data_IF_351104174605
#
_entry.id   IF_351104174605
#
_cell.length_a   1.000
_cell.length_b   1.000
_cell.length_c   1.000
_cell.angle_alpha   90.00
_cell.angle_beta   90.00
_cell.angle_gamma   90.00
#
_symmetry.space_group_name_H-M   'P 1'
#
loop_
_entity.id
_entity.type
_entity.pdbx_description
1 polymer ?
#
# COMPACT_ATOMS: atom_id res chain seq x y z
N UNK A 1 6.71 -24.61 -3.55
CA UNK A 1 7.14 -23.68 -2.83
C UNK A 1 6.23 -22.81 -2.61
N UNK A 2 4.99 -22.30 -2.10
CA UNK A 2 4.20 -21.29 -2.01
C UNK A 2 4.97 -20.74 -1.00
N UNK A 3 5.06 -18.84 -1.16
CA UNK A 3 6.29 -18.35 -0.41
C UNK A 3 4.94 -17.70 0.47
N UNK A 4 5.18 -17.91 1.87
CA UNK A 4 4.38 -16.99 2.75
C UNK A 4 3.84 -15.69 2.53
N UNK A 5 5.09 -14.82 2.04
CA UNK A 5 5.27 -13.56 1.65
C UNK A 5 4.15 -13.20 0.45
N UNK A 6 3.87 -14.20 -0.51
CA UNK A 6 2.78 -14.06 -1.70
C UNK A 6 1.55 -14.02 -1.49
N UNK A 7 1.36 -14.53 -0.54
CA UNK A 7 -0.16 -15.34 0.65
C UNK A 7 -0.61 -13.95 1.30
N UNK A 8 0.46 -13.30 1.74
CA UNK A 8 0.20 -12.09 2.43
C UNK A 8 -0.32 -11.16 2.11
N UNK A 9 0.57 -10.79 0.58
CA UNK A 9 0.11 -9.66 0.05
C UNK A 9 -0.95 -9.75 -0.55
N UNK A 10 -1.54 -10.93 -1.40
CA UNK A 10 -2.87 -11.42 -1.68
C UNK A 10 -3.77 -11.36 -1.26
N UNK A 11 -3.56 -11.77 0.31
CA UNK A 11 -4.66 -11.20 1.32
C UNK A 11 -4.70 -10.23 1.86
N UNK A 12 -3.84 -9.14 2.24
CA UNK A 12 -3.88 -7.93 2.12
C UNK A 12 -4.43 -7.06 0.87
N UNK A 13 -4.40 -7.18 -0.04
CA UNK A 13 -4.81 -6.60 -0.99
C UNK A 13 -6.27 -6.65 -1.45
N UNK A 14 -6.65 -7.83 -1.33
CA UNK A 14 -7.95 -8.26 -1.22
C UNK A 14 -8.42 -7.61 -0.46
N UNK A 15 -8.45 -7.62 0.94
CA UNK A 15 -9.01 -7.11 2.25
C UNK A 15 -8.53 -5.33 2.15
N UNK A 16 -7.96 -4.98 1.69
CA UNK A 16 -7.84 -3.29 1.49
C UNK A 16 -8.81 -3.07 0.20
N UNK A 17 -8.61 -3.31 -0.98
CA UNK A 17 -10.03 -3.26 -1.92
C UNK A 17 -11.46 -3.40 -1.24
N UNK A 18 -11.88 -4.52 -0.43
CA UNK A 18 -13.10 -5.13 0.21
C UNK A 18 -13.05 -3.38 1.40
N UNK A 19 -12.12 -3.20 2.48
CA UNK A 19 -12.53 -2.54 3.51
C UNK A 19 -12.46 -0.77 2.53
N UNK A 20 -12.38 -0.64 1.31
CA UNK A 20 -12.74 0.92 0.46
C UNK A 20 -13.82 0.35 0.05
N UNK A 21 -13.96 -0.70 -0.62
CA UNK A 21 -15.42 -0.70 -1.16
C UNK A 21 -16.79 -0.06 0.13
N UNK A 22 -16.22 -0.74 1.19
CA UNK A 22 -17.33 -0.65 2.13
C UNK A 22 -16.97 0.73 3.04
N UNK A 23 -16.29 1.47 3.07
CA UNK A 23 -16.00 2.49 3.52
C UNK A 23 -16.79 3.49 2.52
N UNK A 24 -16.24 3.71 1.08
CA UNK A 24 -16.99 4.43 0.30
C UNK A 24 -18.46 4.39 -0.47
N UNK A 25 -18.56 2.93 0.05
CA UNK A 25 -20.36 2.11 -0.54
C UNK A 25 -20.11 2.73 -2.03
N UNK A 26 -19.19 3.49 -2.94
CA UNK A 26 -19.37 3.95 -4.41
C UNK A 26 -18.95 2.50 -5.33
N UNK A 27 -19.95 2.61 -6.44
CA UNK A 27 -19.87 1.25 -7.52
C UNK A 27 -18.16 1.16 -7.59
N UNK A 28 -18.21 -0.18 -8.13
CA UNK A 28 -16.73 -1.26 -8.67
C UNK A 28 -15.99 0.01 -9.10
N UNK A 29 -15.80 0.57 -9.87
CA UNK A 29 -14.76 1.52 -10.93
C UNK A 29 -14.29 2.54 -9.79
N UNK A 30 -15.40 3.44 -9.22
CA UNK A 30 -14.66 4.12 -8.31
C UNK A 30 -13.88 4.10 -7.40
N UNK A 31 -13.87 2.81 -6.93
CA UNK A 31 -13.36 2.12 -5.76
C UNK A 31 -11.97 1.70 -6.34
N UNK A 32 -12.15 0.82 -7.28
CA UNK A 32 -10.77 0.79 -8.25
C UNK A 32 -9.56 2.09 -8.26
N UNK A 33 -10.10 3.10 -8.97
CA UNK A 33 -9.55 4.16 -9.60
C UNK A 33 -9.16 4.58 -7.52
N UNK A 34 -9.98 4.84 -6.45
CA UNK A 34 -9.63 5.02 -5.38
C UNK A 34 -8.56 4.32 -4.54
N UNK A 35 -8.62 3.01 -5.29
CA UNK A 35 -7.31 1.88 -4.42
C UNK A 35 -6.36 2.08 -5.26
N UNK A 36 -6.07 2.22 -6.34
CA UNK A 36 -5.44 2.91 -7.41
C UNK A 36 -4.64 4.00 -6.73
N UNK A 37 -4.93 4.98 -6.53
CA UNK A 37 -4.72 6.63 -5.67
C UNK A 37 -3.93 5.88 -4.47
N UNK A 38 -4.77 5.75 -3.60
CA UNK A 38 -4.35 5.36 -2.61
C UNK A 38 -3.07 4.45 -2.24
N UNK A 39 -2.99 3.44 -3.04
CA UNK A 39 -2.03 2.80 -3.29
C UNK A 39 -0.54 3.50 -3.77
N UNK A 40 -0.70 4.32 -4.85
CA UNK A 40 0.14 5.30 -5.10
C UNK A 40 0.69 6.16 -3.82
N UNK A 41 -0.24 7.08 -3.48
CA UNK A 41 0.67 7.64 -2.01
C UNK A 41 0.96 6.83 -0.92
N UNK A 42 0.60 5.77 -0.70
CA UNK A 42 1.04 4.55 0.00
C UNK A 42 2.73 4.45 -0.12
N UNK A 43 2.85 3.79 -1.81
CA UNK A 43 4.27 3.61 -2.38
C UNK A 43 5.21 5.29 -2.42
N UNK A 44 4.29 6.03 -2.46
CA UNK A 44 5.08 7.94 -2.30
C UNK A 44 5.84 7.73 -0.83
N UNK A 45 4.73 7.55 -0.27
CA UNK A 45 5.85 7.51 1.54
C UNK A 45 5.80 6.74 1.41
N UNK A 46 6.37 5.67 1.15
CA UNK A 46 7.15 4.58 1.65
C UNK A 46 8.71 4.68 1.50
N UNK A 47 8.90 5.45 -0.46
CA UNK A 47 9.80 6.08 -0.61
C UNK A 47 10.53 7.12 -0.06
N UNK A 48 9.64 7.97 0.93
CA UNK A 48 9.79 8.81 1.18
C UNK A 48 10.74 8.59 2.37
N UNK A 49 10.10 8.20 3.18
CA UNK A 49 10.36 6.65 4.76
C UNK A 49 11.50 6.27 4.51
N UNK A 50 12.07 5.76 3.24
CA UNK A 50 13.09 4.93 3.23
C UNK A 50 14.29 6.20 3.26
N UNK A 51 14.31 7.33 2.25
CA UNK A 51 15.07 8.35 1.86
C UNK A 51 15.75 8.50 3.44
N UNK A 52 14.39 9.42 3.73
CA UNK A 52 14.56 9.71 5.29
C UNK A 52 15.54 8.98 5.99
N UNK A 53 15.22 7.30 6.13
CA UNK A 53 16.17 6.70 6.72
C UNK A 53 17.59 6.27 6.11
N UNK A 54 17.23 6.35 4.58
CA UNK A 54 19.13 6.46 4.39
C UNK A 54 20.17 7.85 4.57
N UNK A 55 19.00 8.77 4.87
CA UNK A 55 19.95 10.09 4.99
C UNK A 55 20.13 10.05 6.30
N UNK A 56 18.99 9.48 7.07
CA UNK A 56 19.50 9.63 8.67
C UNK A 56 20.74 8.30 9.13
N UNK A 57 20.78 7.46 8.78
CA UNK A 57 21.95 6.64 8.64
C UNK A 57 23.27 7.52 8.21
N UNK A 58 23.17 8.03 7.52
CA UNK A 58 25.05 8.52 6.89
C UNK A 58 25.48 9.80 8.19
N UNK A 59 24.28 10.40 9.12
CA UNK A 59 24.40 11.20 10.05
C UNK A 59 24.82 10.60 11.56
N UNK A 60 24.57 9.10 11.39
CA UNK A 60 24.33 8.12 12.99
C UNK A 60 25.77 6.97 13.01
N UNK A 61 26.09 7.28 11.69
CA UNK A 61 27.50 6.58 11.29
C UNK A 61 28.91 7.93 11.06
#
# INVERSE_FOLDING_TARGET
>A
NFSSEGLFILIFAFYLYKAMRNFYQQGRVKTVIKYFFLNTIFFILGIIAITILIAQSVFTY
#
